data_IF_449116617102
#
_entry.id   IF_449116617102
#
_cell.length_a   1.000
_cell.length_b   1.000
_cell.length_c   1.000
_cell.angle_alpha   90.00
_cell.angle_beta   90.00
_cell.angle_gamma   90.00
#
_symmetry.space_group_name_H-M   'P 1'
#
loop_
_entity.id
_entity.type
_entity.pdbx_description
1 polymer ?
#
# COMPACT_ATOMS: atom_id res chain seq x y z
N UNK A 1 5.32 14.59 -56.95
CA UNK A 1 6.13 13.96 -56.42
C UNK A 1 6.93 14.19 -54.99
N UNK A 2 5.78 14.16 -53.73
CA UNK A 2 5.73 15.12 -52.68
C UNK A 2 7.32 14.12 -51.76
N UNK A 3 8.36 14.75 -51.81
CA UNK A 3 9.84 14.38 -50.86
C UNK A 3 8.93 14.27 -49.67
N UNK A 4 9.28 13.01 -49.12
CA UNK A 4 8.75 12.52 -47.55
C UNK A 4 10.53 13.34 -47.35
N UNK A 5 10.20 14.07 -46.29
CA UNK A 5 11.45 14.49 -45.21
C UNK A 5 11.54 13.14 -44.47
N UNK A 6 12.59 12.68 -44.29
CA UNK A 6 13.33 11.51 -43.50
C UNK A 6 13.48 11.99 -42.36
N UNK A 7 13.86 13.31 -42.29
CA UNK A 7 14.00 14.25 -40.46
C UNK A 7 12.47 14.26 -39.75
N UNK A 8 11.33 14.32 -40.80
CA UNK A 8 10.13 14.54 -39.76
C UNK A 8 9.54 13.32 -39.36
N UNK A 9 10.08 12.22 -39.92
CA UNK A 9 9.30 10.50 -38.94
C UNK A 9 10.58 10.14 -38.26
N UNK A 10 11.83 10.47 -37.97
CA UNK A 10 12.50 10.95 -36.51
C UNK A 10 11.94 11.55 -35.39
N UNK A 11 11.49 12.94 -35.83
CA UNK A 11 11.28 13.67 -34.92
C UNK A 11 9.96 13.13 -33.99
N UNK A 12 8.79 12.70 -35.16
CA UNK A 12 7.38 11.99 -34.58
C UNK A 12 8.14 10.76 -33.70
N UNK A 13 8.64 9.90 -33.99
CA UNK A 13 8.67 9.08 -33.45
C UNK A 13 9.64 9.33 -32.05
N UNK A 14 10.71 9.83 -31.74
CA UNK A 14 11.18 10.36 -30.90
C UNK A 14 9.79 11.64 -30.09
N UNK A 15 9.43 11.96 -30.49
CA UNK A 15 8.35 12.72 -29.36
C UNK A 15 6.91 11.72 -29.10
N UNK A 16 6.77 10.39 -29.75
CA UNK A 16 6.56 9.28 -29.43
C UNK A 16 6.54 8.82 -28.46
N UNK A 17 7.74 8.17 -28.50
CA UNK A 17 8.86 7.72 -27.39
C UNK A 17 8.88 8.22 -26.04
N UNK A 18 9.11 9.72 -26.31
CA UNK A 18 8.91 10.46 -24.95
C UNK A 18 7.85 10.58 -24.08
N UNK A 19 6.83 10.55 -25.05
CA UNK A 19 5.44 10.63 -24.59
C UNK A 19 4.97 9.04 -23.66
N UNK A 20 5.19 8.38 -24.73
CA UNK A 20 5.55 6.41 -24.05
C UNK A 20 6.01 6.46 -22.76
N UNK A 21 7.07 6.86 -22.66
CA UNK A 21 7.85 6.66 -21.57
C UNK A 21 7.47 7.83 -20.29
N UNK A 22 6.72 9.03 -20.59
CA UNK A 22 6.47 9.42 -19.44
C UNK A 22 4.66 9.04 -19.01
N UNK A 23 4.21 8.85 -20.16
CA UNK A 23 2.85 7.32 -19.45
C UNK A 23 3.34 6.65 -18.28
N UNK A 24 3.91 5.81 -18.94
CA UNK A 24 3.96 4.82 -18.01
C UNK A 24 4.93 4.89 -16.68
N UNK A 25 5.73 6.22 -16.99
CA UNK A 25 6.20 6.30 -15.66
C UNK A 25 5.60 6.94 -14.62
N UNK A 26 4.32 7.98 -15.09
CA UNK A 26 3.22 8.49 -14.17
C UNK A 26 2.04 7.19 -13.99
N UNK A 27 2.37 6.34 -14.66
CA UNK A 27 1.29 5.42 -14.14
C UNK A 27 1.81 4.78 -13.24
N UNK A 28 3.51 3.99 -13.45
CA UNK A 28 4.26 3.35 -12.83
C UNK A 28 4.28 4.09 -10.84
N UNK A 29 4.87 5.65 -11.19
CA UNK A 29 4.33 6.19 -9.62
C UNK A 29 2.23 6.14 -9.31
N UNK A 30 2.03 6.06 -10.00
CA UNK A 30 0.31 5.74 -9.49
C UNK A 30 0.17 4.45 -8.95
N UNK A 31 1.10 3.75 -9.39
CA UNK A 31 0.20 2.43 -8.99
C UNK A 31 0.67 2.07 -7.70
N UNK A 32 2.06 2.90 -7.52
CA UNK A 32 3.21 2.47 -6.61
C UNK A 32 2.60 3.12 -4.95
N UNK A 33 1.75 4.67 -5.33
CA UNK A 33 1.04 4.97 -4.16
C UNK A 33 -0.08 4.23 -3.79
N UNK A 34 -0.67 3.80 -4.76
CA UNK A 34 -2.05 3.10 -4.32
C UNK A 34 -1.70 2.13 -4.02
N UNK A 35 -0.42 1.04 -4.30
CA UNK A 35 0.01 0.23 -3.48
C UNK A 35 0.15 0.49 -1.97
N UNK A 36 1.14 1.65 -1.64
CA UNK A 36 1.16 2.59 0.01
C UNK A 36 -0.30 2.67 0.97
N UNK A 37 -1.03 3.00 0.06
CA UNK A 37 -2.16 2.81 0.68
C UNK A 37 -3.19 1.74 0.68
N UNK A 38 -3.23 0.97 0.18
CA UNK A 38 -3.56 -0.62 0.23
C UNK A 38 -2.88 -1.11 0.79
N UNK A 39 -1.21 -1.25 1.12
CA UNK A 39 -0.44 -1.74 2.44
C UNK A 39 -0.89 -1.25 3.94
N UNK A 40 -1.80 0.11 3.77
CA UNK A 40 -1.57 0.54 5.51
C UNK A 40 -3.10 0.26 5.31
N UNK A 41 -4.38 0.18 4.84
CA UNK A 41 -4.94 0.07 4.73
C UNK A 41 -5.06 -1.55 5.22
N UNK A 42 -4.65 -2.81 4.45
CA UNK A 42 -4.16 -4.45 5.38
C UNK A 42 -3.96 -3.95 6.54
N UNK A 43 -2.68 -2.90 6.89
CA UNK A 43 -2.30 -3.32 8.07
C UNK A 43 -3.24 -3.01 9.14
N UNK A 44 -4.11 -1.85 8.72
CA UNK A 44 -5.34 -1.64 9.96
C UNK A 44 -6.40 -2.43 9.36
N UNK A 45 -6.66 -3.33 8.69
CA UNK A 45 -7.84 -4.67 8.76
C UNK A 45 -7.40 -5.72 9.48
N UNK A 46 -6.02 -5.86 9.47
CA UNK A 46 -5.37 -7.30 10.73
C UNK A 46 -5.39 -6.60 12.13
N UNK A 47 -4.83 -5.24 12.15
CA UNK A 47 -5.02 -5.13 13.76
C UNK A 47 -6.44 -4.65 13.78
N UNK A 48 -7.30 -4.55 13.19
CA UNK A 48 -8.99 -4.90 13.64
C UNK A 48 -9.47 -6.50 13.71
N UNK A 49 -9.13 -7.31 12.63
CA UNK A 49 -8.71 -8.82 13.09
C UNK A 49 -8.11 -9.09 14.24
N UNK A 50 -7.18 -9.02 14.29
CA UNK A 50 -6.43 -9.48 15.91
C UNK A 50 -7.27 -8.69 16.97
N UNK A 51 -7.73 -7.78 17.10
CA UNK A 51 -9.08 -7.39 18.40
C UNK A 51 -9.89 -8.42 18.70
N UNK A 52 -10.70 -8.57 17.26
CA UNK A 52 -12.09 -9.15 17.02
C UNK A 52 -11.46 -10.55 17.56
N UNK A 53 -10.36 -11.42 17.12
CA UNK A 53 -9.98 -12.64 17.64
C UNK A 53 -9.75 -12.85 18.87
N UNK A 54 -8.85 -11.83 19.45
CA UNK A 54 -9.01 -11.80 20.94
C UNK A 54 -10.53 -11.53 21.59
N UNK A 55 -11.34 -10.81 21.15
CA UNK A 55 -12.70 -10.79 21.96
C UNK A 55 -13.45 -11.96 21.79
N UNK A 56 -13.35 -12.81 20.59
CA UNK A 56 -13.92 -14.08 20.31
C UNK A 56 -13.60 -15.29 21.41
N UNK A 57 -12.57 -14.49 22.14
CA UNK A 57 -11.84 -15.85 23.39
C UNK A 57 -10.95 -16.50 22.80
N UNK A 58 -10.58 -16.10 21.44
CA UNK A 58 -9.25 -17.02 21.03
C UNK A 58 -8.50 -16.59 21.67
N UNK A 59 -7.41 -17.05 22.22
CA UNK A 59 -6.13 -17.28 23.06
C UNK A 59 -4.74 -16.32 21.75
N UNK A 60 -5.13 -15.27 21.80
CA UNK A 60 -4.49 -14.71 20.50
C UNK A 60 -3.08 -14.13 21.56
N UNK A 61 -1.66 -15.18 20.89
CA UNK A 61 -0.30 -14.88 21.91
C UNK A 61 -0.87 -13.25 21.36
N UNK A 62 0.03 -12.26 22.20
CA UNK A 62 0.29 -10.66 22.23
C UNK A 62 1.11 -10.25 20.93
N UNK A 63 1.61 -11.28 20.39
CA UNK A 63 2.78 -11.13 19.32
C UNK A 63 2.89 -11.83 18.32
N UNK A 64 1.89 -11.34 17.16
CA UNK A 64 1.27 -12.16 15.57
C UNK A 64 2.51 -11.56 14.91
N UNK A 65 3.02 -12.62 14.00
CA UNK A 65 3.48 -11.69 12.99
C UNK A 65 3.04 -12.45 11.00
N UNK A 66 2.37 -11.41 10.82
CA UNK A 66 1.43 -11.29 9.44
C UNK A 66 2.52 -10.44 8.02
N UNK A 67 2.73 -11.36 7.01
CA UNK A 67 3.41 -10.83 6.49
C UNK A 67 5.07 -10.00 6.80
N UNK A 68 5.35 -10.95 7.30
CA UNK A 68 7.07 -10.55 7.76
C UNK A 68 6.81 -9.07 8.90
N UNK A 69 5.61 -8.84 8.91
CA UNK A 69 5.40 -7.29 9.48
C UNK A 69 4.99 -7.96 11.41
N UNK A 70 5.30 -7.25 12.33
CA UNK A 70 4.85 -7.67 13.94
C UNK A 70 3.71 -7.11 14.30
N UNK A 71 2.91 -7.59 14.72
CA UNK A 71 1.85 -6.84 15.57
C UNK A 71 1.79 -7.68 16.65
N UNK A 72 2.14 -6.23 17.58
CA UNK A 72 1.60 -6.48 19.56
C UNK A 72 0.33 -5.77 19.67
N UNK A 73 -0.30 -6.52 20.44
CA UNK A 73 -1.53 -6.77 21.01
C UNK A 73 -1.57 -6.50 22.46
N UNK A 74 -1.74 -5.04 22.67
CA UNK A 74 -1.92 -4.37 24.10
C UNK A 74 -3.69 -4.53 24.89
N UNK A 75 -3.63 -4.40 25.81
CA UNK A 75 -5.38 -4.08 26.34
C UNK A 75 -5.44 -3.34 28.08
N UNK A 76 -5.35 -2.14 27.73
CA UNK A 76 -6.01 -1.50 28.56
C UNK A 76 -7.59 -1.42 28.80
N UNK A 77 -7.49 -0.61 30.44
CA UNK A 77 -8.77 -1.50 31.13
C UNK A 77 -9.87 -0.69 30.41
N UNK A 78 -9.94 0.65 29.59
CA UNK A 78 -11.22 1.11 28.05
C UNK A 78 -10.69 1.00 26.84
N UNK A 79 -9.55 0.42 26.72
CA UNK A 79 -9.54 0.31 25.42
C UNK A 79 -8.73 -0.95 24.83
N UNK A 80 -8.62 -1.96 23.33
CA UNK A 80 -7.98 -2.51 22.67
C UNK A 80 -7.22 -1.65 22.00
N UNK A 81 -5.87 -1.90 21.89
CA UNK A 81 -4.74 -1.80 21.06
C UNK A 81 -3.86 -2.40 20.15
N UNK A 82 -3.50 -2.36 19.12
CA UNK A 82 -2.83 -3.34 18.12
C UNK A 82 -1.45 -2.23 17.99
N UNK A 83 0.22 -2.48 17.86
CA UNK A 83 1.07 -1.27 17.45
C UNK A 83 1.66 -2.21 16.10
N UNK A 84 1.53 -1.81 15.23
CA UNK A 84 2.32 -2.20 14.04
C UNK A 84 2.93 -1.24 13.90
N UNK A 85 5.13 -1.58 13.31
CA UNK A 85 5.51 -0.43 12.46
C UNK A 85 5.41 1.12 12.84
N UNK A 86 5.17 1.12 13.97
CA UNK A 86 4.89 2.42 14.96
C UNK A 86 3.69 3.10 14.91
N UNK A 87 2.74 2.40 14.04
CA UNK A 87 1.07 2.96 14.18
C UNK A 87 0.52 1.98 14.98
N UNK A 88 -0.48 3.77 15.73
CA UNK A 88 -1.26 2.47 16.93
C UNK A 88 -2.45 2.32 16.19
N UNK A 89 -3.66 1.29 16.26
CA UNK A 89 -4.74 1.06 15.93
C UNK A 89 -5.58 1.03 17.50
N UNK A 90 -6.56 1.73 17.55
CA UNK A 90 -6.99 1.28 19.01
C UNK A 90 -8.71 1.45 18.49
N UNK A 91 -9.36 0.88 19.66
CA UNK A 91 -10.66 0.78 19.73
C UNK A 91 -11.30 0.64 21.09
N UNK A 92 -12.20 1.68 21.67
CA UNK A 92 -12.65 1.81 22.49
C UNK A 92 -13.82 0.91 23.15
N UNK A 93 -13.58 -0.04 24.32
CA UNK A 93 -14.26 -1.09 24.77
C UNK A 93 -15.51 -0.87 25.29
#
# INVERSE_FOLDING_TARGET
MSQKRNGFILFESLTALIISVSVIFTLTLCVTEQFKLIDKWEQRVNAHKIILLYLEGQDVSRKIVIKNRVYYFSQTQNKYQVMVNKNVYQIEK
#
